data_IF_451549549907
#
_entry.id   IF_451549549907
#
_cell.length_a   1.000
_cell.length_b   1.000
_cell.length_c   1.000
_cell.angle_alpha   90.00
_cell.angle_beta   90.00
_cell.angle_gamma   90.00
#
_symmetry.space_group_name_H-M   'P 1'
#
loop_
_entity.id
_entity.type
_entity.pdbx_description
1 polymer ?
#
# COMPACT_ATOMS: atom_id res chain seq x y z
N UNK A 1 3.21 -14.46 21.60
CA UNK A 1 2.64 -13.13 21.14
C UNK A 1 3.37 -12.24 20.42
N UNK A 2 3.34 -11.96 18.96
CA UNK A 2 3.91 -10.53 18.42
C UNK A 2 2.87 -9.23 18.48
N UNK A 3 3.80 -8.57 20.22
CA UNK A 3 2.96 -7.28 20.54
C UNK A 3 3.37 -5.92 19.20
N UNK A 4 1.98 -6.18 18.47
CA UNK A 4 1.68 -5.06 17.41
C UNK A 4 1.91 -3.45 18.20
N UNK A 5 2.81 -2.72 18.69
CA UNK A 5 2.87 -1.82 19.11
C UNK A 5 2.87 -0.62 17.73
N UNK A 6 2.26 -1.31 16.68
CA UNK A 6 2.15 0.21 15.37
C UNK A 6 1.01 0.08 15.45
N UNK A 7 0.53 1.65 16.31
CA UNK A 7 -0.31 2.42 15.83
C UNK A 7 -0.34 3.25 14.78
N UNK A 8 -1.67 3.29 14.17
CA UNK A 8 -1.91 3.97 12.96
C UNK A 8 -1.37 5.63 13.03
N UNK A 9 -0.57 6.22 12.59
CA UNK A 9 -0.47 7.83 12.51
C UNK A 9 -2.16 8.76 13.13
N UNK A 10 -2.75 8.27 12.33
CA UNK A 10 -3.82 9.26 12.05
C UNK A 10 -5.07 7.82 12.31
N UNK A 11 -6.12 8.25 13.49
CA UNK A 11 -6.83 6.86 14.08
C UNK A 11 -8.15 6.82 12.94
N UNK A 12 -8.90 5.64 13.12
CA UNK A 12 -10.05 5.19 12.34
C UNK A 12 -9.36 5.63 10.49
N UNK A 13 -8.13 5.59 10.47
CA UNK A 13 -7.60 5.53 8.83
C UNK A 13 -7.14 3.96 8.16
N UNK A 14 -7.36 2.71 9.46
CA UNK A 14 -6.77 1.23 9.34
C UNK A 14 -7.50 0.62 8.34
N UNK A 15 -8.87 1.22 8.12
CA UNK A 15 -9.60 0.38 7.35
C UNK A 15 -9.20 0.87 5.95
N UNK A 16 -8.97 2.37 5.55
CA UNK A 16 -8.46 2.60 4.22
C UNK A 16 -7.59 2.12 3.88
N UNK A 17 -6.25 2.20 4.77
CA UNK A 17 -4.94 1.42 4.22
C UNK A 17 -4.98 -0.50 4.39
N UNK A 18 -5.90 -0.96 4.76
CA UNK A 18 -5.93 -2.29 4.59
C UNK A 18 -6.97 -2.04 3.75
N UNK A 19 -7.51 -1.57 2.70
CA UNK A 19 -8.05 -1.91 1.41
C UNK A 19 -6.89 -1.36 0.37
N UNK A 20 -6.37 -0.41 0.38
CA UNK A 20 -5.37 0.14 -0.12
C UNK A 20 -3.98 -0.64 -0.27
N UNK A 21 -3.73 -1.55 1.04
CA UNK A 21 -2.84 -3.32 0.94
C UNK A 21 -3.55 -3.96 -0.03
N UNK A 22 -5.45 -4.23 -0.60
CA UNK A 22 -5.59 -5.30 -0.87
C UNK A 22 -5.48 -4.98 -2.71
N UNK A 23 -5.77 -3.42 -2.93
CA UNK A 23 -5.73 -3.02 -4.60
C UNK A 23 -4.00 -3.36 -4.26
N UNK A 24 -2.95 -3.02 -3.58
CA UNK A 24 -1.84 -3.23 -3.97
C UNK A 24 -1.34 -4.36 -4.09
N UNK A 25 -1.60 -5.29 -3.34
CA UNK A 25 -1.63 -6.61 -3.01
C UNK A 25 -1.85 -7.23 -4.78
N UNK A 26 -3.03 -7.53 -4.87
CA UNK A 26 -3.81 -8.01 -5.70
C UNK A 26 -2.87 -7.28 -7.67
N UNK A 27 -2.81 -6.38 -7.36
CA UNK A 27 -1.90 -5.86 -8.48
C UNK A 27 -0.57 -6.28 -8.26
N UNK A 28 -0.07 -6.57 -7.46
CA UNK A 28 1.21 -7.43 -7.74
C UNK A 28 1.23 -8.79 -7.71
N UNK A 29 0.20 -8.89 -7.85
CA UNK A 29 -0.22 -10.71 -8.34
C UNK A 29 -0.70 -11.71 -7.18
N UNK A 30 -0.64 -11.03 -5.69
CA UNK A 30 -1.17 -11.94 -4.45
C UNK A 30 -2.56 -11.72 -4.24
N UNK A 31 -3.15 -12.60 -4.97
CA UNK A 31 -4.63 -12.95 -4.95
C UNK A 31 -5.21 -13.49 -3.54
N UNK A 32 -4.23 -13.23 -2.50
CA UNK A 32 -5.03 -13.72 -1.32
C UNK A 32 -4.47 -13.00 0.15
N UNK A 33 -3.71 -11.95 -0.18
CA UNK A 33 -2.85 -11.36 1.07
C UNK A 33 -3.79 -11.29 2.62
N UNK A 34 -4.86 -11.88 1.89
CA UNK A 34 -5.41 -11.30 3.42
C UNK A 34 -5.49 -12.75 4.28
N UNK A 35 -5.29 -13.67 3.40
CA UNK A 35 -5.73 -15.37 4.38
C UNK A 35 -4.60 -15.94 4.49
N UNK A 36 -3.34 -15.47 3.26
CA UNK A 36 -2.10 -15.72 3.73
C UNK A 36 -1.37 -15.54 5.24
N UNK A 37 -0.92 -15.57 6.40
CA UNK A 37 0.08 -15.71 7.13
C UNK A 37 1.39 -14.78 6.67
N UNK A 38 1.51 -13.37 7.07
CA UNK A 38 2.48 -12.38 6.50
C UNK A 38 3.58 -12.70 7.05
N UNK A 39 3.64 -13.90 8.09
CA UNK A 39 5.19 -14.44 8.88
C UNK A 39 5.54 -15.66 7.61
N UNK A 40 4.85 -15.96 6.62
CA UNK A 40 4.76 -17.37 5.65
C UNK A 40 5.64 -16.72 4.56
N UNK A 41 4.95 -15.36 4.20
CA UNK A 41 5.59 -14.70 3.01
C UNK A 41 6.97 -13.96 3.10
N UNK A 42 7.50 -13.91 1.97
CA UNK A 42 9.17 -13.49 1.90
C UNK A 42 9.02 -12.07 2.07
N UNK A 43 9.83 -11.67 3.31
CA UNK A 43 10.50 -10.60 3.65
C UNK A 43 10.33 -9.62 2.40
N UNK A 44 10.63 -9.83 1.49
CA UNK A 44 10.92 -9.02 0.31
C UNK A 44 9.10 -8.84 -0.59
N UNK A 45 9.09 -9.47 -0.78
CA UNK A 45 7.47 -9.56 -1.01
C UNK A 45 6.46 -8.33 -0.27
N UNK A 46 6.85 -8.78 1.29
CA UNK A 46 5.79 -8.15 2.19
C UNK A 46 6.57 -6.13 2.25
N UNK A 47 7.71 -6.34 1.86
CA UNK A 47 8.99 -5.23 1.51
C UNK A 47 8.24 -4.09 0.56
N UNK A 48 7.95 -4.88 -0.66
CA UNK A 48 7.19 -4.38 -1.53
C UNK A 48 6.25 -4.30 -2.11
N UNK A 49 4.95 -4.53 -1.30
CA UNK A 49 3.47 -4.14 -1.03
C UNK A 49 3.59 -2.94 -0.07
N UNK A 50 4.25 -2.98 0.88
CA UNK A 50 4.67 -1.98 2.01
C UNK A 50 5.33 -0.35 1.45
N UNK A 51 6.17 -0.96 0.48
CA UNK A 51 6.64 0.25 -0.41
C UNK A 51 5.54 1.13 -1.63
N UNK A 52 5.25 0.18 -1.72
CA UNK A 52 4.14 0.35 -3.20
C UNK A 52 2.73 1.30 -2.60
N UNK A 53 2.49 0.56 -1.15
CA UNK A 53 1.38 1.66 -0.46
C UNK A 53 1.93 3.12 0.10
N UNK A 54 3.37 3.03 0.42
CA UNK A 54 3.76 4.06 0.31
C UNK A 54 4.11 5.76 -0.88
N UNK A 55 4.26 4.91 -1.62
CA UNK A 55 4.63 5.30 -2.45
C UNK A 55 3.22 6.08 -3.37
N UNK A 56 2.13 5.07 -3.34
CA UNK A 56 0.86 5.65 -3.61
C UNK A 56 0.26 6.98 -2.30
N UNK A 57 0.56 7.18 -0.99
CA UNK A 57 0.01 7.88 -0.55
C UNK A 57 1.51 8.87 -0.53
N UNK A 58 2.56 8.85 -1.12
CA UNK A 58 3.21 10.25 -0.73
C UNK A 58 3.04 10.54 -2.29
N UNK A 59 2.52 9.78 -3.47
CA UNK A 59 1.79 11.26 -4.78
C UNK A 59 0.67 11.27 -4.32
N UNK A 60 -0.21 10.75 -3.88
CA UNK A 60 -1.47 11.51 -2.97
C UNK A 60 -1.12 12.72 -2.11
N UNK A 61 0.03 12.78 -1.71
CA UNK A 61 0.18 13.65 -0.48
C UNK A 61 0.91 15.01 -1.44
N UNK A 62 1.45 14.48 -2.62
CA UNK A 62 2.48 15.63 -3.62
C UNK A 62 1.04 16.30 -4.31
N UNK A 63 -0.03 15.37 -4.90
CA UNK A 63 -0.93 16.33 -5.55
C UNK A 63 -1.81 17.07 -5.06
N UNK A 64 -1.87 16.66 -3.83
CA UNK A 64 -3.10 17.95 -3.08
C UNK A 64 -1.90 18.68 -2.56
N UNK A 65 -0.93 18.51 -2.27
CA UNK A 65 0.05 20.09 -1.93
C UNK A 65 0.16 20.78 -3.34
N UNK A 66 0.32 19.88 -4.58
CA UNK A 66 0.21 21.10 -5.62
C UNK A 66 -0.94 22.06 -6.28
N UNK A 67 -1.86 21.59 -5.43
CA UNK A 67 -3.34 22.69 -5.27
C UNK A 67 -3.80 22.03 -6.66
N UNK A 68 -3.90 20.54 -6.98
CA UNK A 68 -4.29 19.80 -8.25
C UNK A 68 -5.24 18.77 -7.68
N UNK A 69 -6.23 19.19 -7.01
CA UNK A 69 -7.27 18.24 -6.59
C UNK A 69 -7.70 17.21 -7.79
N UNK A 70 -7.41 17.85 -8.59
CA UNK A 70 -8.13 16.40 -10.05
C UNK A 70 -6.97 15.07 -10.33
N UNK A 71 -5.44 16.19 -10.41
CA UNK A 71 -4.46 15.02 -10.34
C UNK A 71 -3.99 14.17 -9.30
N UNK A 72 -4.41 14.58 -7.85
CA UNK A 72 -4.69 13.70 -7.00
C UNK A 72 -5.24 12.18 -7.27
N UNK A 73 -6.38 12.22 -7.79
CA UNK A 73 -7.13 10.66 -7.85
C UNK A 73 -6.85 9.98 -9.05
N UNK A 74 -6.02 10.82 -10.17
CA UNK A 74 -4.85 10.40 -11.44
C UNK A 74 -3.68 9.50 -11.22
N UNK A 75 -3.49 10.34 -9.57
CA UNK A 75 -2.41 9.82 -9.76
C UNK A 75 -1.74 8.80 -8.92
N UNK A 76 -3.28 8.20 -8.05
CA UNK A 76 -3.01 6.66 -7.53
C UNK A 76 -3.51 5.88 -8.75
N UNK A 77 -3.94 6.15 -9.70
CA UNK A 77 -4.25 5.40 -11.12
C UNK A 77 -2.90 4.30 -11.66
N UNK A 78 -2.02 5.58 -11.40
CA UNK A 78 -0.46 5.83 -12.84
C UNK A 78 0.63 5.54 -11.97
N UNK A 79 0.74 4.86 -11.06
CA UNK A 79 1.29 4.48 -9.91
C UNK A 79 1.48 2.90 -10.39
N UNK A 80 2.81 2.87 -11.65
CA UNK A 80 2.91 1.58 -12.01
C UNK A 80 3.84 0.49 -10.98
N UNK A 81 3.01 -0.18 -10.67
CA UNK A 81 3.34 -1.46 -9.46
C UNK A 81 4.90 -2.05 -10.49
N UNK A 82 5.95 -2.11 -9.84
CA UNK A 82 6.51 -3.13 -10.65
C UNK A 82 6.93 -4.52 -9.45
N UNK A 83 6.65 -5.46 -10.39
CA UNK A 83 6.65 -6.45 -9.74
C UNK A 83 8.10 -7.47 -9.62
N UNK A 84 8.66 -7.84 -8.50
CA UNK A 84 10.02 -8.10 -8.31
C UNK A 84 10.06 -9.32 -9.84
N UNK A 85 11.11 -8.81 -10.99
CA UNK A 85 11.93 -9.77 -11.66
C UNK A 85 12.56 -10.89 -11.13
N UNK A 86 12.07 -12.09 -10.85
CA UNK A 86 12.68 -13.25 -10.62
C UNK A 86 11.93 -14.77 -11.10
#
# INVERSE_FOLDING_TARGET
MPRNTNSTVIPGVSNALDQMKFEVANELGFTNYEQIDKGSLPSRVNGYVGGNITKRLVALGQAALANNTEAAINATSQVNLEQPIG
#
